data_IF_213077528773
#
_entry.id   IF_213077528773
#
_cell.length_a   1.000
_cell.length_b   1.000
_cell.length_c   1.000
_cell.angle_alpha   90.00
_cell.angle_beta   90.00
_cell.angle_gamma   90.00
#
_symmetry.space_group_name_H-M   'P 1'
#
loop_
_entity.id
_entity.type
_entity.pdbx_description
1 polymer ?
#
# COMPACT_ATOMS: atom_id res chain seq x y z
N UNK A 1 33.68 -20.59 -77.30
CA UNK A 1 32.43 -19.47 -76.83
C UNK A 1 32.34 -19.84 -75.93
N UNK A 2 32.48 -19.83 -74.77
CA UNK A 2 31.71 -19.90 -73.30
C UNK A 2 31.13 -18.53 -72.67
N UNK A 3 29.89 -18.63 -72.62
CA UNK A 3 29.48 -17.51 -71.94
C UNK A 3 28.92 -17.91 -70.65
N UNK A 4 29.85 -16.73 -69.68
CA UNK A 4 29.69 -16.81 -68.38
C UNK A 4 28.65 -16.20 -67.73
N UNK A 5 27.88 -16.84 -67.28
CA UNK A 5 26.64 -16.06 -66.33
C UNK A 5 27.22 -15.23 -65.03
N UNK A 6 27.06 -14.26 -64.86
CA UNK A 6 27.10 -13.44 -63.13
C UNK A 6 26.13 -13.27 -62.78
N UNK A 7 26.55 -14.56 -61.29
CA UNK A 7 24.57 -14.26 -60.75
C UNK A 7 25.08 -13.30 -59.40
N UNK A 8 24.04 -12.38 -59.87
CA UNK A 8 23.82 -11.46 -58.72
C UNK A 8 22.86 -11.96 -57.72
N UNK A 9 23.99 -12.14 -56.36
CA UNK A 9 23.32 -12.33 -55.13
C UNK A 9 23.04 -11.34 -54.37
N UNK A 10 21.81 -10.95 -54.49
CA UNK A 10 20.56 -9.64 -53.50
C UNK A 10 20.85 -10.34 -52.54
N UNK A 11 22.00 -9.38 -51.01
CA UNK A 11 21.34 -9.99 -49.47
C UNK A 11 20.69 -9.27 -49.36
N UNK A 12 19.36 -9.46 -49.13
CA UNK A 12 18.65 -9.01 -48.46
C UNK A 12 18.89 -8.86 -46.79
N UNK A 13 18.99 -7.76 -46.18
CA UNK A 13 18.90 -7.38 -45.16
C UNK A 13 17.88 -7.49 -44.19
N UNK A 14 17.75 -8.67 -43.22
CA UNK A 14 16.26 -8.67 -42.61
C UNK A 14 16.63 -7.69 -41.09
N UNK A 15 16.38 -6.28 -41.06
CA UNK A 15 16.68 -5.79 -39.93
C UNK A 15 15.03 -6.07 -39.07
N UNK A 16 15.29 -6.68 -37.83
CA UNK A 16 14.56 -7.25 -37.10
C UNK A 16 14.48 -6.13 -36.44
N UNK A 17 13.01 -5.19 -36.30
CA UNK A 17 12.85 -4.42 -35.53
C UNK A 17 12.51 -4.92 -34.17
N UNK A 18 13.02 -4.97 -33.07
CA UNK A 18 12.88 -5.59 -31.77
C UNK A 18 11.84 -4.58 -31.52
N UNK A 19 10.43 -4.73 -31.33
CA UNK A 19 9.97 -3.71 -30.74
C UNK A 19 10.39 -3.83 -29.01
N UNK A 20 10.53 -2.73 -28.48
CA UNK A 20 10.82 -2.72 -27.14
C UNK A 20 10.09 -2.91 -26.61
N UNK A 21 9.20 -3.72 -25.56
CA UNK A 21 8.45 -3.97 -24.62
C UNK A 21 7.71 -2.99 -23.70
N UNK A 22 6.78 -2.29 -24.54
CA UNK A 22 6.83 -0.35 -23.78
C UNK A 22 5.64 -0.83 -22.70
N UNK A 23 5.43 -1.97 -21.77
CA UNK A 23 5.05 -2.16 -21.01
C UNK A 23 5.43 -1.85 -20.03
N UNK A 24 6.67 -2.02 -19.61
CA UNK A 24 7.63 -1.72 -18.50
C UNK A 24 7.89 -0.58 -17.82
N UNK A 25 7.68 0.25 -18.81
CA UNK A 25 7.74 2.28 -18.49
C UNK A 25 6.22 2.69 -18.20
N UNK A 26 5.33 2.54 -18.58
CA UNK A 26 3.81 2.76 -17.70
C UNK A 26 3.45 2.54 -16.33
N UNK A 27 4.13 1.07 -15.73
CA UNK A 27 3.53 1.27 -14.66
C UNK A 27 4.91 1.86 -13.38
N UNK A 28 5.86 1.87 -14.33
CA UNK A 28 7.13 2.80 -13.35
C UNK A 28 6.81 3.91 -13.16
N UNK A 29 6.31 5.03 -14.35
CA UNK A 29 5.34 6.61 -14.76
C UNK A 29 4.35 6.66 -13.69
N UNK A 30 3.46 5.63 -13.27
CA UNK A 30 2.29 5.61 -12.66
C UNK A 30 2.83 5.75 -11.00
N UNK A 31 3.70 4.96 -10.92
CA UNK A 31 4.23 4.34 -9.43
C UNK A 31 4.91 5.66 -9.08
N UNK A 32 5.95 6.33 -10.19
CA UNK A 32 6.44 7.41 -9.36
C UNK A 32 5.55 8.78 -9.30
N UNK A 33 4.79 8.64 -10.10
CA UNK A 33 4.12 9.80 -10.14
C UNK A 33 3.30 10.02 -8.72
N UNK A 34 2.42 8.40 -8.57
CA UNK A 34 1.97 8.43 -6.98
C UNK A 34 3.26 8.53 -5.77
N UNK A 35 3.74 7.51 -5.92
CA UNK A 35 4.92 7.29 -4.60
C UNK A 35 6.11 8.23 -4.49
N UNK A 36 6.28 8.85 -5.90
CA UNK A 36 7.34 9.58 -5.35
C UNK A 36 7.03 10.82 -4.64
N UNK A 37 5.85 11.32 -4.57
CA UNK A 37 5.57 12.72 -3.30
C UNK A 37 5.41 12.43 -2.22
N UNK A 38 5.93 10.74 -1.79
CA UNK A 38 6.43 10.63 -0.18
C UNK A 38 7.60 10.66 -0.18
N UNK A 39 8.79 10.52 -1.09
CA UNK A 39 9.90 10.53 -0.93
C UNK A 39 10.31 11.60 -0.04
N UNK A 40 11.42 10.95 0.59
CA UNK A 40 11.93 12.23 1.93
C UNK A 40 11.24 12.87 3.26
N UNK A 41 9.33 12.09 2.80
CA UNK A 41 8.13 12.55 3.85
C UNK A 41 8.98 12.46 4.92
N UNK A 42 9.22 13.61 5.82
CA UNK A 42 9.16 13.71 7.11
C UNK A 42 7.80 13.18 8.26
N UNK A 43 7.28 13.89 8.11
CA UNK A 43 5.97 13.71 8.40
C UNK A 43 4.70 13.48 7.77
N UNK A 44 3.36 13.09 8.35
CA UNK A 44 2.00 12.74 7.76
C UNK A 44 1.43 12.50 8.83
N UNK A 45 -0.03 13.34 8.66
CA UNK A 45 -1.11 12.80 8.83
C UNK A 45 -2.31 12.68 7.70
N UNK A 46 -3.19 11.85 8.40
CA UNK A 46 -4.65 11.80 7.62
C UNK A 46 -6.08 11.31 8.44
N UNK A 47 -6.36 11.74 7.72
CA UNK A 47 -8.55 10.79 8.27
C UNK A 47 -8.17 9.96 7.36
N UNK A 48 -9.10 8.55 8.02
CA UNK A 48 -9.17 7.53 6.91
C UNK A 48 -10.31 6.51 7.33
N UNK A 49 -11.29 6.61 6.40
CA UNK A 49 -12.60 5.49 6.54
C UNK A 49 -11.99 3.90 6.82
N UNK A 50 -12.24 2.61 7.44
CA UNK A 50 -11.45 1.51 7.24
C UNK A 50 -12.39 0.92 7.38
N UNK A 51 -12.73 -0.55 5.69
CA UNK A 51 -13.63 -1.02 5.92
C UNK A 51 -12.82 -2.75 5.55
N UNK A 52 -13.50 -3.60 6.48
CA UNK A 52 -12.53 -4.85 6.44
C UNK A 52 -13.57 -5.64 6.03
N UNK A 53 -13.41 -6.98 5.35
CA UNK A 53 -14.08 -7.83 4.60
C UNK A 53 -13.84 -9.02 4.99
N UNK A 54 -14.23 -10.17 5.53
CA UNK A 54 -13.86 -11.40 5.93
C UNK A 54 -14.10 -12.29 4.48
N UNK A 55 -13.42 -12.78 3.75
CA UNK A 55 -13.71 -13.56 2.64
C UNK A 55 -14.49 -14.80 2.54
N UNK A 56 -14.45 -15.76 3.96
CA UNK A 56 -15.17 -16.56 4.10
C UNK A 56 -17.25 -16.34 4.62
N UNK A 57 -17.03 -15.60 4.97
CA UNK A 57 -18.11 -15.04 5.63
C UNK A 57 -18.87 -13.97 5.18
N UNK A 58 -18.11 -13.16 4.22
CA UNK A 58 -18.66 -11.76 4.15
C UNK A 58 -18.69 -10.71 4.67
N UNK A 59 -18.71 -10.85 5.79
CA UNK A 59 -19.15 -9.77 6.63
C UNK A 59 -17.82 -8.68 6.41
N UNK A 60 -18.53 -7.43 6.84
CA UNK A 60 -17.83 -6.48 6.61
C UNK A 60 -17.79 -5.46 7.86
N UNK A 61 -16.92 -5.28 8.69
CA UNK A 61 -16.57 -4.06 9.54
C UNK A 61 -16.44 -2.28 9.13
N UNK A 62 -16.90 -1.62 9.43
CA UNK A 62 -16.44 -0.15 8.92
C UNK A 62 -16.32 0.21 10.47
N UNK A 63 -14.98 1.12 10.31
CA UNK A 63 -14.41 2.01 11.65
C UNK A 63 -13.89 3.35 10.78
N UNK A 64 -13.52 4.25 11.71
CA UNK A 64 -13.06 5.82 10.98
C UNK A 64 -12.41 6.53 11.74
N UNK A 65 -11.21 6.56 11.11
CA UNK A 65 -10.19 7.42 12.73
C UNK A 65 -8.89 8.21 11.85
N UNK A 66 -7.89 8.26 12.51
CA UNK A 66 -6.59 9.17 12.25
C UNK A 66 -5.80 8.36 11.97
N UNK A 67 -4.61 8.84 11.09
CA UNK A 67 -3.40 8.08 11.21
C UNK A 67 -2.18 8.99 10.88
N UNK A 68 -1.05 8.95 12.12
CA UNK A 68 0.11 9.90 11.91
C UNK A 68 1.03 9.13 11.68
N UNK A 69 2.13 9.69 11.12
CA UNK A 69 3.54 9.23 10.94
C UNK A 69 4.81 10.29 10.88
N UNK A 70 5.51 9.58 11.46
CA UNK A 70 7.07 10.87 12.29
C UNK A 70 8.12 9.29 11.47
N UNK A 71 8.88 9.96 10.38
CA UNK A 71 9.98 9.04 9.67
C UNK A 71 10.96 8.58 10.72
N UNK A 72 11.83 7.54 10.65
CA UNK A 72 11.76 6.70 9.98
C UNK A 72 10.33 5.55 9.79
N UNK A 73 9.91 5.46 10.86
CA UNK A 73 8.98 4.39 11.19
C UNK A 73 8.23 4.66 12.28
N UNK A 74 7.78 5.64 13.17
CA UNK A 74 7.00 5.67 14.47
C UNK A 74 6.10 6.11 13.52
N UNK A 75 4.45 5.50 13.87
CA UNK A 75 3.16 5.20 13.59
C UNK A 75 2.30 5.12 14.79
N UNK A 76 1.40 6.46 14.72
CA UNK A 76 -0.17 6.33 15.83
C UNK A 76 -1.24 6.15 14.45
N UNK A 77 -1.91 5.09 14.89
CA UNK A 77 -3.78 4.77 14.10
C UNK A 77 -4.46 5.01 15.52
N UNK A 78 -5.47 5.84 15.27
CA UNK A 78 -6.57 5.89 16.36
C UNK A 78 -8.08 5.31 15.66
N UNK A 79 -8.50 4.16 15.94
CA UNK A 79 -9.81 3.96 15.43
C UNK A 79 -11.09 4.25 16.10
N UNK A 80 -12.41 4.46 15.54
CA UNK A 80 -13.14 4.50 16.32
C UNK A 80 -14.82 3.59 15.68
N UNK A 81 -15.62 3.25 15.89
CA UNK A 81 -16.51 2.93 15.53
C UNK A 81 -17.88 3.28 16.35
N UNK A 82 -18.90 3.73 15.90
CA UNK A 82 -19.54 4.54 16.50
C UNK A 82 -19.55 5.45 17.20
N UNK A 83 -18.69 6.68 16.87
CA UNK A 83 -18.29 7.46 18.12
C UNK A 83 -17.34 7.13 19.11
N UNK A 84 -17.03 5.61 19.40
CA UNK A 84 -16.22 4.90 20.42
C UNK A 84 -14.95 4.66 20.20
N UNK A 85 -13.58 4.70 20.31
CA UNK A 85 -12.40 4.19 20.69
C UNK A 85 -12.50 3.11 20.96
N UNK A 86 -11.96 1.60 19.40
CA UNK A 86 -12.07 0.44 19.16
C UNK A 86 -10.67 0.67 19.43
N UNK A 87 -10.15 0.85 18.55
CA UNK A 87 -7.96 0.72 18.66
C UNK A 87 -7.63 1.85 18.61
N UNK A 88 -6.42 1.29 18.93
CA UNK A 88 -5.28 2.13 18.91
C UNK A 88 -3.72 1.40 18.32
N UNK A 89 -3.40 1.90 17.29
CA UNK A 89 -1.68 1.31 16.82
C UNK A 89 -0.41 1.98 16.94
N UNK A 90 0.00 1.90 17.76
CA UNK A 90 1.40 2.05 18.10
C UNK A 90 2.48 1.52 17.32
N UNK A 91 3.83 2.33 16.79
CA UNK A 91 4.60 1.70 15.81
C UNK A 91 5.58 2.87 16.24
N UNK A 92 6.88 2.09 17.22
CA UNK A 92 7.87 2.63 17.59
C UNK A 92 9.09 1.86 17.52
N UNK A 93 9.90 2.30 17.04
CA UNK A 93 11.64 1.22 16.85
C UNK A 93 11.70 -0.30 16.96
N UNK A 94 10.21 -0.58 15.50
CA UNK A 94 10.25 -1.68 15.55
C UNK A 94 9.52 -2.32 16.24
N UNK A 95 8.66 -2.20 17.14
CA UNK A 95 7.41 -2.64 18.44
C UNK A 95 6.45 -2.09 17.78
N UNK A 96 5.25 -3.04 17.80
CA UNK A 96 4.03 -2.84 17.57
C UNK A 96 3.43 -3.10 18.63
N UNK A 97 2.67 -1.83 19.05
CA UNK A 97 1.74 -2.54 20.42
C UNK A 97 0.09 -2.12 19.57
N UNK A 98 -0.75 -2.94 19.53
CA UNK A 98 -2.40 -2.62 19.32
C UNK A 98 -3.17 -3.06 20.88
N UNK A 99 -3.68 -1.48 21.13
CA UNK A 99 -4.60 -1.18 22.05
C UNK A 99 -5.69 -2.00 21.69
N UNK A 100 -6.64 -3.06 21.97
CA UNK A 100 -8.51 -3.06 21.70
C UNK A 100 -9.03 -2.78 22.68
N UNK A 101 -9.75 -1.79 22.90
CA UNK A 101 -10.57 -1.43 23.84
C UNK A 101 -11.66 -2.09 24.22
N UNK A 102 -12.08 -2.49 23.28
CA UNK A 102 -13.58 -3.68 23.43
C UNK A 102 -12.84 -4.83 24.26
N UNK A 103 -11.94 -5.40 23.90
CA UNK A 103 -11.59 -6.37 24.49
C UNK A 103 -10.45 -6.34 25.76
N UNK A 104 -10.29 -4.88 26.38
CA UNK A 104 -9.61 -4.56 27.33
C UNK A 104 -7.82 -5.40 27.50
N UNK A 105 -7.82 -5.33 26.22
CA UNK A 105 -5.53 -5.76 25.69
C UNK A 105 -5.24 -5.24 25.11
N UNK A 106 -3.95 -5.57 25.12
CA UNK A 106 -2.97 -4.89 24.46
C UNK A 106 -2.15 -5.97 23.90
N UNK A 107 -1.76 -6.34 22.50
CA UNK A 107 -0.94 -7.18 21.74
C UNK A 107 0.11 -6.37 21.51
N UNK A 108 1.50 -6.71 21.83
CA UNK A 108 2.94 -5.84 21.73
C UNK A 108 3.72 -7.72 20.63
N UNK A 109 4.70 -6.57 19.81
CA UNK A 109 5.01 -7.47 19.00
C UNK A 109 5.95 -6.96 18.08
N UNK A 110 7.40 -7.37 17.96
CA UNK A 110 8.01 -7.27 17.33
C UNK A 110 7.79 -7.19 15.49
N UNK A 111 7.36 -6.53 14.67
CA UNK A 111 6.70 -6.99 13.47
C UNK A 111 6.91 -5.35 12.61
N UNK A 112 6.86 -6.15 11.59
CA UNK A 112 6.90 -5.20 10.54
C UNK A 112 5.54 -5.20 9.48
N UNK A 113 4.76 -5.73 10.52
CA UNK A 113 3.63 -6.32 9.93
C UNK A 113 2.51 -4.43 9.45
N UNK A 114 2.70 -3.68 10.59
CA UNK A 114 2.09 -2.37 10.39
C UNK A 114 2.30 -1.43 9.49
N UNK A 115 3.61 -1.71 9.37
CA UNK A 115 4.73 -0.97 8.56
C UNK A 115 3.82 -1.21 7.12
N UNK A 116 3.78 -2.54 6.21
CA UNK A 116 3.53 -2.73 5.35
C UNK A 116 2.29 -1.93 4.88
N UNK A 117 1.28 -1.42 5.51
CA UNK A 117 -0.18 -1.27 5.28
C UNK A 117 0.24 0.47 5.10
N UNK A 118 1.41 1.06 5.64
CA UNK A 118 1.77 1.96 5.53
C UNK A 118 3.30 2.17 4.85
N UNK A 119 3.34 1.34 4.04
CA UNK A 119 4.46 0.45 3.26
C UNK A 119 4.94 2.29 2.02
N UNK A 120 3.66 2.83 1.47
CA UNK A 120 3.56 4.12 0.85
C UNK A 120 3.98 5.57 1.12
N UNK A 121 4.07 5.24 2.28
CA UNK A 121 4.45 6.44 2.96
C UNK A 121 6.13 6.65 3.36
N UNK A 122 7.01 5.53 3.01
CA UNK A 122 8.23 5.39 3.03
C UNK A 122 8.73 5.82 1.33
N UNK A 123 8.07 6.26 0.55
CA UNK A 123 8.05 6.73 -0.99
C UNK A 123 8.28 5.76 -1.90
N UNK A 124 8.56 5.85 -3.13
CA UNK A 124 8.94 4.80 -4.20
C UNK A 124 10.09 4.32 -3.93
N UNK A 125 11.25 4.56 -3.29
CA UNK A 125 12.49 4.15 -3.30
C UNK A 125 12.22 2.86 -2.36
N UNK A 126 12.11 3.34 -1.35
CA UNK A 126 11.68 1.56 -0.18
C UNK A 126 10.90 1.10 -0.05
N UNK A 127 9.29 1.68 -1.28
CA UNK A 127 8.49 0.42 -1.94
C UNK A 127 9.09 -0.33 -2.64
N UNK A 128 9.94 0.23 -3.61
CA UNK A 128 10.66 -0.93 -4.85
C UNK A 128 11.48 -1.45 -4.23
N UNK A 129 11.93 -1.40 -3.19
CA UNK A 129 13.01 -2.38 -2.13
C UNK A 129 12.05 -3.88 -1.88
N UNK A 130 10.94 -3.46 -1.20
CA UNK A 130 10.32 -4.64 -0.93
C UNK A 130 9.39 -5.16 -1.84
N UNK A 131 8.97 -3.97 -2.97
CA UNK A 131 7.59 -4.74 -3.52
C UNK A 131 8.05 -4.75 -4.84
N UNK A 132 7.69 -5.75 -5.43
CA UNK A 132 6.96 -5.61 -7.02
C UNK A 132 5.93 -4.61 -7.53
N UNK A 133 6.36 -3.37 -8.49
CA UNK A 133 4.99 -2.94 -8.57
C UNK A 133 4.65 -2.66 -9.82
N UNK A 134 3.36 -2.96 -10.13
CA UNK A 134 3.06 -3.19 -11.82
C UNK A 134 1.55 -2.11 -11.47
N UNK A 135 1.05 -1.57 -12.86
CA UNK A 135 -0.06 -0.80 -13.13
C UNK A 135 -1.06 -1.83 -13.35
N UNK A 136 -2.01 -1.24 -12.72
CA UNK A 136 -3.08 -2.07 -12.41
C UNK A 136 -4.50 -1.81 -12.90
N UNK A 137 -4.70 -0.45 -12.96
CA UNK A 137 -5.51 0.60 -14.04
C UNK A 137 -6.61 0.06 -14.83
N UNK A 138 -6.13 -0.51 -15.71
CA UNK A 138 -6.95 -1.85 -16.55
C UNK A 138 -7.93 -2.37 -15.89
N UNK A 139 -7.13 -2.52 -14.79
CA UNK A 139 -8.31 -3.77 -13.86
C UNK A 139 -9.39 -3.12 -12.95
N UNK A 140 -9.40 -2.09 -13.05
CA UNK A 140 -10.29 -1.26 -11.65
C UNK A 140 -11.51 -2.44 -11.82
N UNK A 141 -12.22 -2.16 -13.26
CA UNK A 141 -13.34 -2.19 -12.97
C UNK A 141 -13.70 -3.79 -12.36
N UNK A 142 -12.75 -5.40 -12.65
CA UNK A 142 -12.90 -6.30 -12.59
C UNK A 142 -12.61 -6.06 -10.76
N UNK A 143 -11.96 -4.88 -10.21
CA UNK A 143 -11.23 -5.20 -8.85
C UNK A 143 -12.60 -4.72 -8.10
N UNK A 144 -13.49 -3.59 -8.62
CA UNK A 144 -14.64 -3.11 -7.74
C UNK A 144 -15.84 -4.42 -8.04
N UNK A 145 -16.17 -4.93 -8.66
CA UNK A 145 -16.35 -6.15 -8.81
C UNK A 145 -16.12 -7.17 -7.26
N UNK A 146 -14.87 -7.29 -7.00
CA UNK A 146 -14.31 -8.07 -6.12
C UNK A 146 -14.86 -7.20 -4.59
N UNK A 147 -15.35 -6.06 -4.79
CA UNK A 147 -15.83 -5.54 -3.87
C UNK A 147 -14.90 -4.40 -3.05
N UNK A 148 -13.80 -3.83 -3.48
CA UNK A 148 -13.24 -2.71 -3.58
C UNK A 148 -14.07 -1.32 -3.74
N UNK A 149 -13.95 -0.73 -3.39
CA UNK A 149 -14.75 0.68 -2.92
C UNK A 149 -13.56 1.88 -4.03
N UNK A 150 -13.66 2.04 -5.57
CA UNK A 150 -12.96 2.37 -6.36
C UNK A 150 -13.06 3.62 -6.71
N UNK A 151 -13.27 5.04 -6.67
CA UNK A 151 -13.65 6.32 -7.23
C UNK A 151 -13.48 6.42 -9.27
N UNK A 152 -14.34 6.93 -9.47
CA UNK A 152 -14.20 6.68 -11.17
C UNK A 152 -13.03 7.99 -11.36
N UNK A 153 -12.30 7.72 -12.30
CA UNK A 153 -10.71 8.30 -12.65
C UNK A 153 -9.37 7.93 -11.88
N UNK A 154 -9.68 6.95 -10.87
CA UNK A 154 -8.25 6.86 -10.03
C UNK A 154 -7.62 5.87 -10.92
N UNK A 155 -6.30 6.48 -10.88
CA UNK A 155 -5.39 5.33 -11.28
C UNK A 155 -5.19 4.40 -10.06
N UNK A 156 -4.44 2.84 -10.59
CA UNK A 156 -4.20 2.05 -9.56
C UNK A 156 -2.99 1.17 -9.61
N UNK A 157 -2.37 0.91 -8.63
CA UNK A 157 -1.25 0.09 -9.03
C UNK A 157 -1.13 -0.66 -8.08
N UNK A 158 -0.50 -2.17 -8.25
CA UNK A 158 -0.44 -3.26 -7.32
C UNK A 158 0.59 -3.40 -6.95
N UNK A 159 1.29 -3.82 -5.24
CA UNK A 159 2.46 -3.79 -4.86
C UNK A 159 2.67 -5.50 -4.61
N UNK A 160 3.50 -6.54 -5.15
CA UNK A 160 3.72 -7.69 -4.40
C UNK A 160 4.61 -7.84 -4.07
N UNK A 161 5.25 -8.24 -2.41
CA UNK A 161 6.14 -8.71 -1.82
C UNK A 161 6.72 -9.53 -2.33
N UNK A 162 8.01 -9.26 -2.56
CA UNK A 162 9.37 -9.68 -3.13
C UNK A 162 9.69 -11.24 -2.46
N UNK A 163 9.09 -10.67 -1.30
CA UNK A 163 9.52 -11.99 -0.74
C UNK A 163 8.03 -12.41 0.58
N UNK A 164 7.99 -13.27 0.05
CA UNK A 164 6.56 -14.36 0.37
C UNK A 164 6.43 -13.81 1.92
N UNK A 165 5.46 -13.21 2.62
CA UNK A 165 5.03 -12.99 3.72
C UNK A 165 4.01 -13.60 4.07
N UNK A 166 3.42 -13.90 5.60
CA UNK A 166 2.21 -14.47 6.11
C UNK A 166 0.78 -13.84 6.01
N UNK A 167 1.52 -12.51 5.71
CA UNK A 167 0.21 -11.34 6.40
C UNK A 167 -0.26 -10.70 5.11
N UNK A 168 0.71 -10.38 4.14
CA UNK A 168 0.06 -9.46 3.11
C UNK A 168 0.58 -10.69 1.67
N UNK A 169 -0.60 -10.63 1.14
CA UNK A 169 -0.47 -11.36 -0.39
C UNK A 169 -0.48 -9.91 -1.55
N UNK A 170 -1.22 -8.92 -1.52
CA UNK A 170 -0.76 -7.76 -2.50
C UNK A 170 -1.75 -6.94 -1.57
N UNK A 171 -1.27 -5.64 -1.89
CA UNK A 171 -0.96 -4.50 -1.66
C UNK A 171 -1.81 -3.46 -2.83
N UNK A 172 -2.94 -2.82 -3.19
CA UNK A 172 -3.31 -2.03 -4.10
C UNK A 172 -3.25 0.00 -3.76
N UNK A 173 -2.82 0.00 -4.32
CA UNK A 173 -2.85 2.09 -4.31
C UNK A 173 -3.82 2.50 -5.15
N UNK A 174 -5.06 3.44 -5.08
CA UNK A 174 -5.54 3.84 -5.74
C UNK A 174 -5.38 5.29 -5.95
N UNK A 175 -5.27 6.26 -6.58
CA UNK A 175 -4.75 7.87 -6.96
C UNK A 175 -5.63 8.43 -7.74
N UNK A 176 -5.76 9.81 -7.15
CA UNK A 176 -6.60 10.62 -7.90
C UNK A 176 -5.81 11.95 -8.24
N UNK A 177 -5.48 12.41 -9.32
CA UNK A 177 -4.61 13.81 -9.80
C UNK A 177 -3.03 13.17 -8.81
N UNK A 178 -2.66 11.55 -9.17
CA UNK A 178 -1.75 11.75 -8.40
C UNK A 178 -1.53 11.48 -6.82
N UNK A 179 -2.75 11.79 -6.71
CA UNK A 179 -2.38 11.80 -5.06
C UNK A 179 -3.56 10.78 -4.23
N UNK A 180 -2.68 10.04 -3.39
CA UNK A 180 -3.17 8.29 -2.90
C UNK A 180 -4.97 8.50 -2.34
N UNK A 181 -5.58 8.06 -2.89
CA UNK A 181 -7.11 7.99 -1.84
C UNK A 181 -7.39 6.75 -1.00
N UNK A 182 -7.12 5.53 -1.76
CA UNK A 182 -7.41 3.87 -1.12
C UNK A 182 -5.90 3.54 -0.98
N UNK A 183 -5.61 2.53 -0.09
CA UNK A 183 -5.19 1.72 0.39
C UNK A 183 -5.25 -0.27 0.73
N UNK A 184 -5.47 -0.67 0.05
CA UNK A 184 -6.46 -1.56 0.03
C UNK A 184 -5.52 -3.27 0.16
N UNK A 185 -5.31 -4.07 1.02
CA UNK A 185 -4.20 -5.03 1.37
C UNK A 185 -5.63 -6.06 1.30
N UNK A 186 -4.79 -7.33 0.46
CA UNK A 186 -5.35 -8.56 0.52
C UNK A 186 -4.61 -9.59 1.03
N UNK A 187 -5.12 -10.08 2.43
CA UNK A 187 -3.54 -11.41 3.24
C UNK A 187 -4.05 -12.53 2.21
N UNK A 188 -3.18 -13.35 2.96
CA UNK A 188 -3.63 -14.62 2.15
C UNK A 188 -4.67 -15.70 2.09
N UNK A 189 -5.75 -15.34 3.05
CA UNK A 189 -6.80 -15.64 3.07
C UNK A 189 -7.77 -15.45 2.22
N UNK A 190 -7.41 -14.41 1.52
CA UNK A 190 -8.10 -13.41 0.78
C UNK A 190 -8.99 -12.15 1.57
N UNK A 191 -8.97 -12.10 2.94
CA UNK A 191 -9.45 -11.11 3.42
C UNK A 191 -8.95 -9.48 2.98
N UNK A 192 -9.82 -9.03 2.76
CA UNK A 192 -9.78 -7.28 2.54
C UNK A 192 -9.77 -6.39 3.47
N UNK A 193 -8.47 -5.59 3.55
CA UNK A 193 -8.69 -4.21 4.51
C UNK A 193 -8.73 -3.15 3.54
N UNK A 194 -9.72 -2.61 3.28
CA UNK A 194 -9.52 -0.85 2.39
C UNK A 194 -9.65 0.40 3.48
N UNK A 195 -8.11 1.08 3.22
CA UNK A 195 -8.61 2.34 4.05
C UNK A 195 -8.51 3.48 2.95
N UNK A 196 -9.41 4.45 2.88
CA UNK A 196 -9.88 5.49 2.17
C UNK A 196 -9.49 6.80 2.92
N UNK A 197 -8.21 7.82 2.49
CA UNK A 197 -8.02 8.87 3.12
C UNK A 197 -8.69 9.91 2.14
N UNK A 198 -8.78 10.89 3.79
CA UNK A 198 -9.28 11.94 4.06
C UNK A 198 -8.34 13.28 4.77
N UNK A 199 -8.20 14.56 4.25
CA UNK A 199 -7.30 15.51 4.74
C UNK A 199 -5.93 15.36 5.21
N UNK A 200 -5.63 14.62 3.72
CA UNK A 200 -3.99 14.31 4.06
C UNK A 200 -3.08 15.82 4.43
N UNK A 201 -2.32 15.53 5.11
CA UNK A 201 -1.12 16.61 5.27
C UNK A 201 -0.18 16.28 5.18
N UNK A 202 0.86 16.46 4.44
CA UNK A 202 2.23 16.00 3.92
C UNK A 202 2.91 17.31 4.84
N UNK A 203 4.04 16.56 5.66
CA UNK A 203 4.77 17.75 6.70
C UNK A 203 4.34 18.72 7.54
N UNK A 204 3.49 18.05 8.60
CA UNK A 204 2.62 18.80 9.38
C UNK A 204 3.59 18.84 10.58
N UNK A 205 3.58 19.87 11.36
CA UNK A 205 4.13 19.70 13.00
C UNK A 205 3.63 18.59 13.88
N UNK A 206 4.37 17.60 14.14
CA UNK A 206 4.03 16.37 15.15
C UNK A 206 4.76 16.35 16.09
N UNK A 207 4.42 15.89 17.21
CA UNK A 207 4.99 15.94 18.66
C UNK A 207 5.60 14.57 18.64
N UNK A 208 6.77 14.08 19.10
CA UNK A 208 7.14 12.64 19.26
C UNK A 208 6.40 11.78 20.35
N UNK A 209 6.25 12.38 21.05
CA UNK A 209 5.64 12.38 22.53
C UNK A 209 3.65 11.78 22.60
N UNK A 210 3.32 11.84 21.22
CA UNK A 210 2.24 11.63 20.42
C UNK A 210 2.05 10.08 20.64
N UNK A 211 3.32 9.66 19.89
CA UNK A 211 3.74 8.13 19.17
C UNK A 211 3.97 7.30 20.34
N UNK A 212 3.88 7.59 21.57
CA UNK A 212 3.59 6.78 23.12
C UNK A 212 2.82 5.70 23.39
N UNK A 213 2.72 4.39 23.12
CA UNK A 213 1.45 3.83 23.94
C UNK A 213 1.16 4.76 25.40
N UNK A 214 0.06 4.83 25.34
CA UNK A 214 -0.63 5.39 27.23
C UNK A 214 -1.34 3.68 27.48
N UNK A 215 -1.03 2.75 27.90
CA UNK A 215 -2.18 1.39 28.24
C UNK A 215 -3.15 1.90 29.52
N UNK A 216 -4.04 1.89 29.50
CA UNK A 216 -4.80 2.02 30.26
C UNK A 216 -4.75 0.98 31.73
N UNK A 217 -5.51 1.41 32.72
CA UNK A 217 -5.35 0.58 33.64
C UNK A 217 -6.61 -0.77 33.00
N UNK A 218 -6.20 -1.47 33.92
CA UNK A 218 -7.28 -3.03 34.03
C UNK A 218 -6.94 -3.73 32.29
N UNK A 219 -6.19 -3.05 31.13
CA UNK A 219 -5.72 -3.55 30.00
C UNK A 219 -4.77 -4.83 30.78
N UNK A 220 -4.60 -6.02 29.84
CA UNK A 220 -3.97 -7.23 29.79
C UNK A 220 -3.19 -6.91 29.05
N UNK A 221 -1.89 -7.23 29.06
CA UNK A 221 -0.45 -6.97 28.28
C UNK A 221 -0.12 -8.41 27.95
N UNK A 222 -0.27 -8.80 26.18
CA UNK A 222 0.44 -9.88 25.66
C UNK A 222 1.50 -9.48 24.86
N UNK A 223 2.85 -10.40 24.77
CA UNK A 223 3.88 -10.25 24.06
C UNK A 223 3.55 -11.47 22.86
N UNK A 224 4.05 -11.13 21.83
CA UNK A 224 4.16 -11.95 20.86
C UNK A 224 5.99 -11.97 19.76
#
# INVERSE_FOLDING_TARGET
>A
MKLTKILFLALFSFSSLFAADTTKNDGESIASAILGQYNGLKTFSAKFERVNTNNTTKEKTHDNGSVMFIAPSNIRMDAFAGGKMTEQVFVDSGKTSILNFEKKNVMVMKSAAAEEYLAFLKGLDEVSKKFTISDSTATIEKAKKTGMVIKDGSKMIKLTPKTPNQQVKYIFITAINNEIDSVITIDLMKNMTQFTFSDIKRNPSLDKKDFKANIPAGFEVSEL
#
